data_IF_616380710589
#
_entry.id   IF_616380710589
#
_cell.length_a   1.000
_cell.length_b   1.000
_cell.length_c   1.000
_cell.angle_alpha   90.00
_cell.angle_beta   90.00
_cell.angle_gamma   90.00
#
_symmetry.space_group_name_H-M   'P 1'
#
loop_
_entity.id
_entity.type
_entity.pdbx_description
1 polymer ?
#
# COMPACT_ATOMS: atom_id res chain seq x y z
N UNK A 1 4.13 7.94 -17.17
CA UNK A 1 2.76 8.42 -16.94
C UNK A 1 2.41 9.59 -16.33
N UNK A 2 2.24 10.99 -17.00
CA UNK A 2 1.51 11.98 -16.43
C UNK A 2 0.74 11.87 -15.29
N UNK A 3 0.45 10.98 -14.40
CA UNK A 3 -0.59 11.03 -13.26
C UNK A 3 -0.21 10.36 -12.27
N UNK A 4 -0.28 10.50 -11.50
CA UNK A 4 0.15 9.24 -9.86
C UNK A 4 -0.61 8.32 -10.08
N UNK A 5 -0.51 7.85 -8.72
CA UNK A 5 -0.87 6.05 -8.42
C UNK A 5 -2.48 6.08 -8.19
N UNK A 6 -3.05 5.44 -8.35
CA UNK A 6 -4.77 5.32 -8.08
C UNK A 6 -4.98 5.54 -6.22
N UNK A 7 -3.70 4.41 -6.29
CA UNK A 7 -3.79 5.21 -4.33
C UNK A 7 -2.08 4.60 -4.33
N UNK A 8 -1.55 5.47 -3.41
CA UNK A 8 -0.56 5.40 -2.91
C UNK A 8 -0.09 5.48 -1.33
N UNK A 9 1.05 4.44 -1.07
CA UNK A 9 1.44 4.25 0.21
C UNK A 9 2.30 4.83 0.67
N UNK A 10 2.86 5.55 1.74
CA UNK A 10 4.49 6.08 2.13
C UNK A 10 4.46 6.53 3.56
N UNK A 11 5.66 6.38 3.63
CA UNK A 11 6.44 5.77 5.18
C UNK A 11 7.04 7.31 5.84
N UNK A 12 7.50 8.05 4.18
CA UNK A 12 8.62 8.75 4.20
C UNK A 12 10.05 8.31 4.11
N UNK A 13 10.38 7.29 4.36
CA UNK A 13 11.82 6.42 4.38
C UNK A 13 12.36 6.02 3.46
N UNK A 14 13.32 5.60 2.71
CA UNK A 14 13.73 4.46 1.84
C UNK A 14 15.03 3.95 2.44
N UNK A 15 14.90 2.14 2.54
CA UNK A 15 15.99 1.68 3.60
C UNK A 15 16.22 1.63 4.34
N UNK A 16 15.16 2.43 5.34
CA UNK A 16 15.24 2.95 7.04
C UNK A 16 15.73 3.95 6.94
N UNK A 17 16.35 4.95 6.21
CA UNK A 17 16.96 6.14 5.89
C UNK A 17 15.72 7.10 5.68
N UNK A 18 15.67 8.45 6.34
CA UNK A 18 14.79 9.65 5.76
C UNK A 18 15.33 9.36 4.34
N UNK A 19 14.03 9.64 3.49
CA UNK A 19 14.41 10.17 2.05
C UNK A 19 14.15 11.29 2.13
N UNK A 20 15.65 11.90 1.59
CA UNK A 20 15.57 13.93 1.27
C UNK A 20 14.42 13.79 0.44
N UNK A 21 13.72 13.32 -0.64
CA UNK A 21 12.44 13.71 -1.59
C UNK A 21 11.31 13.69 -0.84
N UNK A 22 11.09 13.33 0.62
CA UNK A 22 9.68 12.92 1.05
C UNK A 22 8.60 14.13 1.51
N UNK A 23 9.61 15.15 2.00
CA UNK A 23 8.55 16.36 1.51
C UNK A 23 8.73 17.03 0.77
N UNK A 24 8.65 16.84 -0.84
CA UNK A 24 8.32 16.88 -1.83
C UNK A 24 7.21 16.07 -2.82
N UNK A 25 6.66 15.42 -2.16
CA UNK A 25 5.39 14.48 -1.98
C UNK A 25 4.21 15.80 -2.20
N UNK A 26 3.71 16.15 -2.95
CA UNK A 26 2.33 16.68 -3.33
C UNK A 26 1.33 16.21 -3.34
N UNK A 27 1.12 15.77 -2.14
CA UNK A 27 -0.93 15.29 -1.64
C UNK A 27 -1.92 15.79 -2.01
N UNK A 28 -1.58 17.26 -3.08
CA UNK A 28 -2.74 17.91 -3.52
C UNK A 28 -3.05 17.41 -4.67
N UNK A 29 -2.47 16.31 -5.35
CA UNK A 29 -2.18 15.37 -6.51
C UNK A 29 -3.08 14.04 -6.75
N UNK A 30 -3.92 14.32 -5.23
CA UNK A 30 -4.95 13.25 -4.60
C UNK A 30 -5.99 13.76 -4.09
N UNK A 31 -7.30 13.20 -4.43
CA UNK A 31 -8.81 13.87 -4.25
C UNK A 31 -8.42 13.35 -2.23
N UNK A 32 -7.56 13.00 -1.75
CA UNK A 32 -7.95 12.08 -0.24
C UNK A 32 -6.72 11.74 0.24
N UNK A 33 -6.45 12.43 1.52
CA UNK A 33 -5.34 11.84 2.37
C UNK A 33 -5.85 10.74 3.67
N UNK A 34 -5.39 9.50 3.93
CA UNK A 34 -5.97 8.83 4.84
C UNK A 34 -4.35 9.08 5.52
N UNK A 35 -4.42 8.28 7.06
CA UNK A 35 -3.46 8.12 7.54
C UNK A 35 -3.60 6.77 8.51
N UNK A 36 -2.25 6.11 8.40
CA UNK A 36 -2.84 4.98 9.20
C UNK A 36 -1.13 4.35 10.26
N UNK A 37 -1.21 3.34 11.38
CA UNK A 37 -0.05 3.30 12.10
C UNK A 37 0.03 1.75 12.02
N UNK A 38 1.70 1.83 11.35
CA UNK A 38 1.80 0.12 10.60
C UNK A 38 3.27 -0.20 11.43
N UNK A 39 3.13 -0.57 12.79
CA UNK A 39 4.56 -1.03 13.21
C UNK A 39 5.79 -2.51 12.15
N UNK A 40 6.61 -2.31 12.49
CA UNK A 40 7.74 -2.65 11.17
C UNK A 40 7.27 -4.32 12.08
N UNK A 41 7.17 -5.14 10.28
CA UNK A 41 6.89 -5.96 10.39
C UNK A 41 5.48 -6.52 10.97
N UNK A 42 4.71 -5.84 11.11
CA UNK A 42 3.37 -6.03 11.60
C UNK A 42 1.76 -5.80 10.42
N UNK A 43 1.17 -6.67 10.33
CA UNK A 43 -0.11 -6.04 9.70
C UNK A 43 -1.26 -5.73 10.85
N UNK A 44 -1.30 -4.14 10.58
CA UNK A 44 -2.40 -3.72 11.77
C UNK A 44 -3.85 -3.48 11.42
N UNK A 45 -5.07 -3.22 12.15
CA UNK A 45 -6.20 -3.12 11.91
C UNK A 45 -6.09 -1.46 11.20
N UNK A 46 -5.30 -0.46 11.64
CA UNK A 46 -5.53 0.76 10.72
C UNK A 46 -4.64 0.65 9.85
N UNK A 47 -3.62 -0.31 8.81
CA UNK A 47 -3.72 -0.10 8.23
C UNK A 47 -4.65 -1.00 6.79
N UNK A 48 -5.12 -2.08 7.10
CA UNK A 48 -6.41 -2.53 6.69
C UNK A 48 -7.43 -1.63 6.08
N UNK A 49 -8.07 -1.11 7.14
CA UNK A 49 -8.94 0.04 7.66
C UNK A 49 -8.61 1.29 6.09
N UNK A 50 -7.71 1.55 6.32
CA UNK A 50 -7.30 2.83 4.90
C UNK A 50 -7.26 2.46 3.68
N UNK A 51 -6.36 1.04 3.60
CA UNK A 51 -6.71 0.38 2.51
C UNK A 51 -7.64 0.47 1.56
N UNK A 52 -8.94 -0.33 2.76
CA UNK A 52 -10.41 -1.15 2.20
C UNK A 52 -10.87 0.39 2.24
N UNK A 53 -10.83 1.80 3.03
CA UNK A 53 -11.14 2.62 2.41
C UNK A 53 -10.71 3.78 1.42
N UNK A 54 -9.55 3.62 0.67
CA UNK A 54 -9.04 4.17 -0.61
C UNK A 54 -9.51 3.05 -1.71
N UNK A 55 -9.48 1.92 -1.15
CA UNK A 55 -10.38 1.13 -2.41
C UNK A 55 -11.56 0.81 -2.84
N UNK A 56 -12.54 1.15 -1.68
CA UNK A 56 -14.03 1.40 -1.64
C UNK A 56 -14.03 2.70 -2.49
N UNK A 57 -13.07 3.95 -2.20
CA UNK A 57 -13.39 5.12 -2.68
C UNK A 57 -12.94 5.44 -3.98
N UNK A 58 -11.94 4.63 -4.55
CA UNK A 58 -11.30 4.00 -5.71
C UNK A 58 -12.68 3.58 -6.29
N UNK A 59 -13.46 2.45 -5.96
CA UNK A 59 -14.37 1.52 -6.61
C UNK A 59 -15.42 1.98 -7.15
N UNK A 60 -16.14 3.01 -6.30
CA UNK A 60 -17.28 3.59 -6.02
C UNK A 60 -17.14 4.85 -7.05
N UNK A 61 -16.18 6.01 -6.86
CA UNK A 61 -16.15 7.25 -7.25
C UNK A 61 -15.01 7.78 -7.91
N UNK A 62 -14.15 6.54 -8.58
CA UNK A 62 -12.49 6.56 -8.81
C UNK A 62 -11.56 7.77 -8.24
N UNK A 63 -11.80 7.99 -6.96
CA UNK A 63 -11.31 8.64 -5.87
C UNK A 63 -10.25 8.23 -5.76
N UNK A 64 -8.71 9.36 -6.08
CA UNK A 64 -7.73 8.42 -5.61
C UNK A 64 -7.00 8.99 -4.76
N UNK A 65 -6.17 7.78 -3.59
CA UNK A 65 -5.76 8.57 -2.40
C UNK A 65 -4.62 8.28 -2.00
N UNK A 66 -3.69 9.26 -1.03
CA UNK A 66 -2.47 8.87 -0.71
C UNK A 66 -2.83 8.79 0.79
N UNK A 67 -2.05 7.00 1.01
CA UNK A 67 -1.99 6.92 2.72
C UNK A 67 -0.41 7.73 3.48
N UNK A 68 -0.67 7.76 4.51
CA UNK A 68 0.20 8.35 5.01
C UNK A 68 0.57 7.46 6.17
N UNK A 69 1.72 6.59 6.30
CA UNK A 69 2.35 5.35 7.21
C UNK A 69 2.79 5.97 8.22
N UNK A 70 2.53 5.74 9.57
CA UNK A 70 3.28 6.06 10.45
C UNK A 70 3.88 4.72 10.61
N UNK A 71 5.26 4.20 10.56
CA UNK A 71 5.56 3.33 10.56
C UNK A 71 6.06 2.48 9.26
N UNK A 72 5.88 1.22 8.94
CA UNK A 72 6.41 0.12 8.01
C UNK A 72 4.76 0.08 7.04
N UNK A 73 5.57 0.56 5.47
CA UNK A 73 4.30 0.18 4.05
C UNK A 73 4.47 -0.88 3.96
N UNK A 74 5.62 -2.43 3.80
CA UNK A 74 6.32 -2.72 2.82
C UNK A 74 5.23 -4.13 3.08
N UNK A 75 4.65 -4.19 3.94
CA UNK A 75 3.54 -4.98 4.10
C UNK A 75 2.21 -5.09 3.48
N UNK A 76 2.28 -3.93 2.65
CA UNK A 76 1.05 -3.45 2.39
C UNK A 76 0.53 -4.29 1.10
N UNK A 77 1.28 -4.28 0.04
CA UNK A 77 1.01 -5.34 -0.96
C UNK A 77 0.55 -6.56 -0.97
N UNK A 78 0.52 -7.41 0.79
CA UNK A 78 -0.28 -8.61 0.98
C UNK A 78 -1.72 -8.17 1.33
N UNK A 79 -2.34 -7.15 1.87
CA UNK A 79 -3.81 -6.13 1.53
C UNK A 79 -4.08 -5.91 0.13
N UNK A 80 -3.69 -5.65 -0.26
CA UNK A 80 -4.09 -4.59 -1.47
C UNK A 80 -4.38 -5.84 -2.76
N UNK A 81 -3.28 -6.81 -3.10
CA UNK A 81 -3.87 -8.04 -4.17
C UNK A 81 -5.23 -8.57 -3.85
N UNK A 82 -5.23 -8.42 -2.48
CA UNK A 82 -6.75 -9.24 -1.82
C UNK A 82 -7.60 -7.97 -2.43
N UNK A 83 -8.31 -6.96 -2.16
CA UNK A 83 -8.87 -6.09 -2.16
C UNK A 83 -8.95 -5.33 -3.39
N UNK A 84 -8.01 -4.90 -3.92
CA UNK A 84 -7.74 -4.63 -5.70
C UNK A 84 -8.44 -5.55 -6.50
N UNK A 85 -9.25 -4.49 -7.70
CA UNK A 85 -9.89 -5.54 -9.03
C UNK A 85 -8.55 -6.60 -9.53
N UNK A 86 -9.78 -7.27 -9.91
CA UNK A 86 -8.59 -8.11 -11.18
C UNK A 86 -7.63 -7.04 -12.38
N UNK A 87 -6.86 -7.46 -12.91
CA UNK A 87 -5.95 -6.32 -13.86
C UNK A 87 -5.63 -5.37 -13.35
N UNK A 88 -5.89 -4.61 -12.08
CA UNK A 88 -4.70 -3.66 -11.00
C UNK A 88 -3.18 -4.53 -11.48
N UNK A 89 -2.61 -3.21 -10.77
CA UNK A 89 -1.30 -3.37 -10.71
C UNK A 89 -0.37 -2.62 -9.47
N UNK A 90 0.08 -3.44 -8.76
CA UNK A 90 1.10 -3.23 -7.32
C UNK A 90 2.10 -2.98 -7.92
N UNK A 91 2.80 -1.90 -7.39
CA UNK A 91 4.22 -1.33 -7.40
C UNK A 91 4.63 -1.23 -6.31
N UNK A 92 5.83 -1.52 -5.89
CA UNK A 92 6.32 -1.65 -4.57
C UNK A 92 8.09 -1.76 -4.78
N UNK A 93 8.79 -1.05 -3.91
CA UNK A 93 10.00 -1.82 -3.63
C UNK A 93 9.99 -2.84 -3.06
N UNK A 94 11.19 -3.43 -3.56
CA UNK A 94 12.37 -5.07 -2.30
C UNK A 94 13.53 -4.92 -2.36
N UNK A 95 13.80 -4.44 -1.48
CA UNK A 95 15.62 -5.52 -1.16
C UNK A 95 16.31 -5.79 -2.12
N UNK A 96 17.40 -5.60 -2.68
CA UNK A 96 18.09 -6.50 -3.65
C UNK A 96 17.35 -6.59 -4.81
N UNK A 97 15.69 -6.50 -5.30
CA UNK A 97 15.32 -6.53 -6.27
C UNK A 97 14.87 -5.02 -7.03
N UNK A 98 14.96 -4.14 -6.63
CA UNK A 98 14.56 -2.87 -6.92
C UNK A 98 12.91 -2.49 -6.81
N UNK A 99 12.34 -1.70 -7.76
CA UNK A 99 11.05 -1.85 -8.32
C UNK A 99 10.43 -3.13 -8.62
N UNK A 100 9.71 -3.46 -7.69
CA UNK A 100 8.27 -5.00 -8.28
C UNK A 100 7.26 -4.06 -8.59
N UNK A 101 6.68 -4.79 -9.98
CA UNK A 101 5.85 -4.97 -10.75
C UNK A 101 4.85 -6.03 -10.88
N UNK A 102 3.78 -5.83 -9.96
CA UNK A 102 2.77 -7.04 -10.16
C UNK A 102 1.46 -6.54 -10.48
N UNK A 103 0.80 -7.67 -10.95
CA UNK A 103 -0.79 -7.76 -11.49
C UNK A 103 -1.53 -8.42 -10.42
N UNK A 104 -2.60 -7.83 -10.22
CA UNK A 104 -3.66 -8.34 -9.47
C UNK A 104 -4.21 -9.64 -10.77
N UNK A 105 -3.60 -10.79 -10.30
CA UNK A 105 -4.61 -11.47 -10.88
C UNK A 105 -5.32 -12.81 -9.63
N UNK A 106 -5.96 -13.99 -10.50
CA UNK A 106 -6.29 -14.81 -9.35
C UNK A 106 -4.84 -15.39 -8.02
N UNK A 107 -3.67 -15.90 -9.09
CA UNK A 107 -2.60 -16.69 -8.73
C UNK A 107 -2.22 -15.46 -7.65
N UNK A 108 -2.11 -14.24 -7.82
CA UNK A 108 -1.45 -12.94 -6.84
C UNK A 108 -2.20 -13.02 -5.46
N UNK A 109 -3.32 -12.77 -5.66
CA UNK A 109 -4.64 -12.96 -4.89
C UNK A 109 -4.64 -13.76 -3.92
N UNK A 110 -4.37 -15.54 -4.34
CA UNK A 110 -4.77 -16.66 -3.54
C UNK A 110 -3.00 -16.67 -3.10
N UNK A 111 -2.12 -16.31 -3.43
CA UNK A 111 -0.79 -16.57 -2.63
C UNK A 111 -0.82 -14.99 -1.81
N UNK A 112 -1.33 -14.08 -1.33
CA UNK A 112 -1.30 -13.34 -0.77
C UNK A 112 -2.35 -13.70 0.29
N UNK A 113 -3.64 -14.56 0.09
CA UNK A 113 -4.19 -14.69 1.35
C UNK A 113 -4.01 -16.07 2.17
N UNK A 114 -2.48 -17.12 1.55
CA UNK A 114 -2.05 -17.98 1.97
C UNK A 114 -1.07 -16.96 2.90
N UNK A 115 -0.12 -16.10 2.12
CA UNK A 115 0.63 -15.87 3.09
C UNK A 115 0.05 -15.17 4.60
N UNK A 116 -0.79 -14.42 4.75
CA UNK A 116 -1.86 -13.71 5.47
C UNK A 116 -2.32 -14.96 6.61
N UNK A 117 -2.58 -16.07 5.90
CA UNK A 117 -3.25 -17.20 6.97
C UNK A 117 -1.68 -17.68 7.64
N UNK A 118 -0.61 -16.90 7.76
CA UNK A 118 0.41 -17.34 8.24
C UNK A 118 0.78 -16.55 9.21
N UNK A 119 0.19 -15.16 9.60
CA UNK A 119 0.43 -14.23 10.35
C UNK A 119 -0.29 -15.06 11.59
N UNK A 120 0.25 -14.64 12.86
CA UNK A 120 -0.30 -14.87 14.12
C UNK A 120 -0.57 -13.25 14.71
N UNK A 121 -1.72 -13.35 15.35
CA UNK A 121 -1.50 -12.08 16.73
C UNK A 121 -0.17 -11.71 17.19
N UNK A 122 -0.37 -10.45 17.23
CA UNK A 122 0.46 -9.97 18.16
C UNK A 122 0.62 -9.77 19.48
N UNK A 123 1.36 -10.62 20.79
CA UNK A 123 1.34 -10.56 21.60
C UNK A 123 1.03 -9.17 22.18
#
# INVERSE_FOLDING_TARGET
>A
LNRPADIALIDGLTRREPWEGADEIDSSLYDGVLQCSSPAGSLTPSLLEACERAMKSWKEGRLTHLIQVEGEEDLAPLILHPLAPLGAVVIYGQPGKGVVVRWCGEDAKQRCRRLLSEFIPAE
#
